data_IF_379738381427
#
_entry.id   IF_379738381427
#
_cell.length_a   1.000
_cell.length_b   1.000
_cell.length_c   1.000
_cell.angle_alpha   90.00
_cell.angle_beta   90.00
_cell.angle_gamma   90.00
#
_symmetry.space_group_name_H-M   'P 1'
#
loop_
_entity.id
_entity.type
_entity.pdbx_description
1 polymer ?
#
# COMPACT_ATOMS: atom_id res chain seq x y z
N UNK A 1 12.20 -16.09 9.93
CA UNK A 1 11.77 -17.27 9.73
C UNK A 1 12.47 -17.81 8.42
N UNK A 2 12.61 -19.06 8.34
CA UNK A 2 13.11 -19.45 7.60
C UNK A 2 12.33 -20.12 6.14
N UNK A 3 10.81 -19.77 6.05
CA UNK A 3 10.22 -20.43 4.73
C UNK A 3 10.84 -19.67 3.61
N UNK A 4 11.08 -19.95 2.66
CA UNK A 4 11.10 -19.24 1.64
C UNK A 4 9.43 -18.39 1.00
N UNK A 5 10.25 -17.02 0.05
CA UNK A 5 8.93 -16.51 -0.85
C UNK A 5 8.23 -17.92 -0.98
N UNK A 6 8.34 -18.82 -2.08
CA UNK A 6 7.44 -19.74 -2.53
C UNK A 6 7.07 -20.27 -2.04
N UNK A 7 7.34 -21.10 -0.97
CA UNK A 7 7.11 -22.18 0.09
C UNK A 7 6.00 -21.33 0.52
N UNK A 8 5.87 -20.10 1.20
CA UNK A 8 5.30 -19.65 2.14
C UNK A 8 4.15 -19.19 1.21
N UNK A 9 3.84 -18.69 0.24
CA UNK A 9 2.78 -18.61 -0.57
C UNK A 9 2.33 -19.51 -1.12
N UNK A 10 2.64 -20.64 -1.44
CA UNK A 10 2.10 -22.23 -1.60
C UNK A 10 1.49 -22.55 -0.51
N UNK A 11 1.47 -21.97 0.97
CA UNK A 11 0.62 -22.13 2.23
C UNK A 11 -0.18 -21.22 2.25
N UNK A 12 -0.32 -19.82 2.35
CA UNK A 12 -1.04 -18.82 1.78
C UNK A 12 -1.99 -19.22 0.84
N UNK A 13 -1.49 -19.30 -0.37
CA UNK A 13 -2.36 -19.23 -1.40
C UNK A 13 -3.71 -19.78 -1.22
N UNK A 14 -3.66 -20.90 -0.72
CA UNK A 14 -5.13 -21.85 -0.28
C UNK A 14 -6.16 -20.68 0.41
N UNK A 15 -5.77 -20.44 1.48
CA UNK A 15 -6.31 -20.01 2.31
C UNK A 15 -6.54 -18.03 1.99
N UNK A 16 -5.85 -17.81 0.84
CA UNK A 16 -6.51 -16.58 -0.03
C UNK A 16 -7.56 -16.45 -0.97
N UNK A 17 -7.33 -17.87 -1.73
CA UNK A 17 -8.63 -18.45 -2.28
C UNK A 17 -9.75 -18.27 -1.60
N UNK A 18 -9.41 -19.12 -0.46
CA UNK A 18 -11.30 -19.34 0.51
C UNK A 18 -11.38 -18.07 0.71
N UNK A 19 -11.00 -16.90 0.56
CA UNK A 19 -11.74 -15.02 1.38
C UNK A 19 -12.31 -15.07 -0.43
N UNK A 20 -11.57 -15.83 -1.55
CA UNK A 20 -12.13 -14.62 -2.69
C UNK A 20 -11.29 -14.16 -3.26
N UNK A 21 -10.19 -14.33 -3.03
CA UNK A 21 -8.60 -13.52 -3.33
C UNK A 21 -8.08 -14.23 -4.23
N UNK A 22 -8.00 -13.20 -6.08
CA UNK A 22 -7.10 -14.21 -6.47
C UNK A 22 -5.79 -13.30 -6.89
N UNK A 23 -4.42 -14.08 -6.95
CA UNK A 23 -2.93 -13.08 -7.56
C UNK A 23 -3.06 -12.97 -8.72
N UNK A 24 -3.03 -11.63 -8.97
CA UNK A 24 -2.72 -11.10 -10.57
C UNK A 24 -1.76 -11.87 -10.90
N UNK A 25 -0.47 -12.52 -10.64
CA UNK A 25 0.45 -13.31 -11.16
C UNK A 25 1.19 -14.12 -10.08
N UNK A 26 1.99 -15.11 -10.09
CA UNK A 26 2.96 -15.49 -8.96
C UNK A 26 4.30 -14.90 -8.47
N UNK A 27 4.52 -13.36 -9.68
CA UNK A 27 5.49 -12.80 -9.02
C UNK A 27 5.37 -11.78 -7.65
N UNK A 28 3.82 -11.32 -8.28
CA UNK A 28 3.28 -10.86 -6.94
C UNK A 28 3.04 -11.14 -6.03
N UNK A 29 2.43 -12.07 -6.21
CA UNK A 29 2.73 -13.35 -4.77
C UNK A 29 3.27 -13.34 -3.87
N UNK A 30 4.62 -13.51 -4.79
CA UNK A 30 6.02 -13.99 -3.85
C UNK A 30 6.28 -12.65 -3.08
N UNK A 31 6.23 -11.19 -3.74
CA UNK A 31 6.34 -9.84 -3.19
C UNK A 31 5.57 -9.31 -2.18
N UNK A 32 4.16 -10.42 -2.19
CA UNK A 32 3.52 -9.70 -1.16
C UNK A 32 3.91 -10.55 0.14
N UNK A 33 4.00 -11.72 0.17
CA UNK A 33 4.57 -12.85 1.17
C UNK A 33 5.54 -12.51 1.79
N UNK A 34 6.98 -11.83 0.87
CA UNK A 34 8.25 -11.39 1.50
C UNK A 34 8.20 -10.17 2.31
N UNK A 35 6.68 -9.40 1.70
CA UNK A 35 6.74 -8.26 2.19
C UNK A 35 6.24 -8.27 4.03
N UNK A 36 5.07 -9.00 4.22
CA UNK A 36 4.28 -9.60 5.01
C UNK A 36 4.95 -10.40 5.83
N UNK A 37 5.61 -11.41 4.99
CA UNK A 37 6.45 -12.39 6.66
C UNK A 37 7.20 -12.42 7.53
N UNK A 38 8.12 -11.49 7.43
CA UNK A 38 8.32 -11.06 8.77
C UNK A 38 7.72 -10.54 9.46
N UNK A 39 6.83 -10.39 9.54
CA UNK A 39 5.87 -10.06 11.26
C UNK A 39 4.88 -11.03 11.31
N UNK A 40 5.08 -11.93 10.39
CA UNK A 40 3.77 -13.30 10.78
C UNK A 40 4.38 -14.24 11.79
N UNK A 41 3.44 -14.37 13.15
CA UNK A 41 3.71 -15.62 13.85
C UNK A 41 2.94 -16.72 13.46
N UNK A 42 1.74 -16.68 13.05
CA UNK A 42 1.00 -17.73 12.86
C UNK A 42 0.82 -17.60 11.20
N UNK A 43 0.82 -18.86 10.34
CA UNK A 43 -0.12 -18.79 9.45
C UNK A 43 -1.32 -17.85 9.01
N UNK A 44 -2.17 -17.43 10.05
CA UNK A 44 -3.54 -16.93 9.65
C UNK A 44 -3.06 -15.54 10.32
N UNK A 45 -1.97 -14.91 10.87
CA UNK A 45 -1.39 -13.58 10.60
C UNK A 45 -1.37 -13.16 9.35
N UNK A 46 -1.17 -13.93 8.07
CA UNK A 46 -0.77 -13.99 6.97
C UNK A 46 -1.84 -13.32 6.00
N UNK A 47 -3.13 -14.45 6.23
CA UNK A 47 -4.49 -13.44 6.12
C UNK A 47 -4.68 -12.16 6.21
N UNK A 48 -4.81 -12.07 7.84
CA UNK A 48 -5.16 -10.40 8.17
C UNK A 48 -4.26 -9.59 7.65
N UNK A 49 -2.48 -9.79 7.44
CA UNK A 49 -1.65 -9.13 6.79
C UNK A 49 -1.74 -8.70 5.38
N UNK A 50 -2.35 -9.68 4.17
CA UNK A 50 -2.68 -9.77 3.03
C UNK A 50 -4.29 -9.36 3.07
N UNK A 51 -5.09 -8.63 3.94
CA UNK A 51 -6.68 -8.59 3.36
C UNK A 51 -6.19 -6.86 2.61
N UNK A 52 -5.83 -5.77 3.51
CA UNK A 52 -5.86 -4.51 2.63
C UNK A 52 -4.77 -4.56 1.12
N UNK A 53 -4.21 -5.29 0.83
CA UNK A 53 -3.66 -5.48 -0.63
C UNK A 53 -4.97 -6.11 -1.41
N UNK A 54 -5.93 -6.88 -1.30
CA UNK A 54 -7.29 -8.03 -1.77
C UNK A 54 -8.53 -6.57 -1.63
N UNK A 55 -8.85 -6.42 -0.35
CA UNK A 55 -9.68 -5.55 -0.14
C UNK A 55 -9.50 -4.02 0.24
N UNK A 56 -10.26 -3.20 -0.22
CA UNK A 56 -10.72 -2.32 0.31
C UNK A 56 -10.56 -1.92 2.25
N UNK A 57 -9.36 -1.29 2.51
CA UNK A 57 -9.19 -1.19 3.95
C UNK A 57 -10.25 -0.54 4.38
N UNK A 58 -10.55 -0.55 5.79
CA UNK A 58 -11.91 0.14 6.86
C UNK A 58 -10.66 1.20 7.46
N UNK A 59 -11.15 2.42 7.48
CA UNK A 59 -10.55 3.44 8.12
C UNK A 59 -10.52 3.14 10.04
N UNK A 60 -9.17 3.14 10.51
CA UNK A 60 -9.32 3.51 11.64
C UNK A 60 -9.06 4.39 12.02
N UNK A 61 -9.55 4.42 13.79
CA UNK A 61 -9.44 5.95 14.36
C UNK A 61 -7.89 7.16 13.80
N UNK A 62 -6.83 6.44 13.69
CA UNK A 62 -5.76 7.31 13.82
C UNK A 62 -6.07 7.30 11.71
N UNK A 63 -6.23 6.37 11.20
CA UNK A 63 -6.03 6.53 9.82
C UNK A 63 -7.09 7.89 9.27
N UNK A 64 -8.27 7.72 9.91
CA UNK A 64 -9.45 8.97 9.78
C UNK A 64 -8.83 10.20 10.63
N UNK A 65 -8.13 10.39 11.60
CA UNK A 65 -7.81 11.35 11.51
C UNK A 65 -6.59 12.06 11.24
N UNK A 66 -5.97 11.04 10.46
CA UNK A 66 -4.92 11.70 9.41
C UNK A 66 -5.27 12.54 8.22
N UNK A 67 -6.37 11.69 7.76
CA UNK A 67 -7.03 12.15 6.71
C UNK A 67 -8.08 13.47 6.40
N UNK A 68 -8.49 13.69 7.67
CA UNK A 68 -9.19 14.99 8.06
C UNK A 68 -8.09 16.37 8.70
N UNK A 69 -6.92 15.86 8.50
CA UNK A 69 -6.17 17.44 8.52
C UNK A 69 -6.22 17.91 6.89
N UNK A 70 -6.17 19.26 6.86
CA UNK A 70 -5.98 19.77 5.68
C UNK A 70 -5.37 19.82 4.58
N UNK A 71 -3.69 19.49 5.11
CA UNK A 71 -2.57 19.21 4.33
C UNK A 71 -2.75 17.82 3.64
N UNK A 72 -3.84 16.94 4.21
CA UNK A 72 -3.97 15.59 3.75
C UNK A 72 -4.42 15.81 2.74
N UNK A 73 -4.80 16.22 2.24
CA UNK A 73 -6.04 16.40 0.90
C UNK A 73 -5.18 17.54 0.29
N UNK A 74 -4.42 18.20 0.23
CA UNK A 74 -3.77 19.00 -0.64
C UNK A 74 -2.45 18.10 -0.62
N UNK A 75 -2.13 16.82 -0.37
CA UNK A 75 -0.72 16.34 -0.31
C UNK A 75 -1.81 15.00 -1.44
N UNK A 76 -2.59 14.75 -0.93
CA UNK A 76 -3.08 13.53 -1.33
C UNK A 76 -3.83 13.73 -3.02
N UNK A 77 -3.89 15.04 -3.61
CA UNK A 77 -4.47 15.35 -4.93
C UNK A 77 -2.91 15.56 -5.30
N UNK A 78 -1.80 16.43 -4.81
CA UNK A 78 -0.71 16.61 -5.77
C UNK A 78 -0.26 14.95 -5.91
N UNK A 79 -0.43 14.37 -5.24
CA UNK A 79 0.07 12.60 -5.75
C UNK A 79 -0.59 11.93 -6.82
N UNK A 80 -2.10 12.56 -6.56
CA UNK A 80 -2.88 11.76 -7.83
C UNK A 80 -3.06 11.99 -8.60
N UNK A 81 -2.61 13.56 -8.87
CA UNK A 81 -1.96 14.58 -10.17
C UNK A 81 -1.17 13.69 -10.98
N UNK A 82 -0.28 13.66 -9.80
CA UNK A 82 1.19 13.12 -10.29
C UNK A 82 1.48 11.31 -10.95
N UNK A 83 0.77 10.85 -10.09
CA UNK A 83 0.35 9.65 -10.63
C UNK A 83 -0.61 9.47 -12.14
N UNK A 84 -1.56 10.31 -12.04
CA UNK A 84 -2.12 10.21 -13.56
C UNK A 84 -1.42 10.65 -14.89
N UNK A 85 -0.24 11.19 -14.49
CA UNK A 85 0.39 11.71 -15.49
C UNK A 85 1.52 10.86 -16.20
N UNK A 86 1.55 9.53 -15.19
CA UNK A 86 2.45 8.61 -15.25
C UNK A 86 1.39 7.95 -16.16
N UNK A 87 2.02 7.51 -17.57
CA UNK A 87 1.35 6.57 -18.23
C UNK A 87 0.79 5.08 -17.88
N UNK A 88 0.66 3.78 -18.85
CA UNK A 88 0.21 3.14 -18.24
C UNK A 88 1.19 1.92 -17.28
N UNK A 89 2.29 3.22 -16.58
CA UNK A 89 3.08 2.41 -15.89
C UNK A 89 2.69 2.35 -14.58
N UNK A 90 3.18 0.99 -13.78
CA UNK A 90 2.99 1.18 -12.38
C UNK A 90 4.40 1.90 -11.99
N UNK A 91 4.83 2.11 -10.73
CA UNK A 91 5.78 3.12 -10.14
C UNK A 91 6.73 1.98 -9.71
N UNK A 92 8.02 2.37 -9.99
CA UNK A 92 9.13 2.17 -9.13
C UNK A 92 9.05 2.33 -7.57
N UNK A 93 10.01 1.81 -7.18
CA UNK A 93 10.75 2.34 -5.90
C UNK A 93 11.71 3.81 -5.73
N UNK A 94 12.30 4.42 -7.22
CA UNK A 94 12.76 5.05 -7.43
C UNK A 94 11.63 6.66 -7.58
N UNK A 95 10.79 6.13 -8.71
CA UNK A 95 9.57 7.07 -8.65
C UNK A 95 9.07 7.27 -7.57
N UNK A 96 8.78 6.21 -6.62
CA UNK A 96 7.87 6.27 -5.46
C UNK A 96 8.69 7.20 -4.40
N UNK A 97 9.91 7.03 -4.40
CA UNK A 97 10.41 8.26 -3.66
C UNK A 97 10.78 9.84 -4.24
N UNK A 98 10.90 9.54 -5.16
CA UNK A 98 10.95 11.08 -6.33
C UNK A 98 9.29 11.98 -5.58
N UNK A 99 8.17 10.87 -5.96
CA UNK A 99 7.21 11.51 -6.09
C UNK A 99 7.05 12.23 -4.46
N UNK A 100 7.33 11.15 -3.42
CA UNK A 100 7.69 12.15 -1.91
C UNK A 100 8.01 13.00 -1.59
N UNK A 101 9.49 13.04 -2.48
CA UNK A 101 9.94 14.13 -2.36
C UNK A 101 9.14 15.53 -2.92
N UNK A 102 8.95 15.39 -3.72
CA UNK A 102 8.24 15.93 -4.40
C UNK A 102 6.93 16.65 -3.86
N UNK A 103 6.13 16.09 -3.19
CA UNK A 103 5.39 16.23 -2.56
C UNK A 103 5.47 17.10 -1.32
N UNK A 104 6.48 16.79 -0.75
CA UNK A 104 7.24 17.46 0.60
C UNK A 104 7.39 18.54 -0.08
N UNK A 105 7.97 19.22 -1.41
CA UNK A 105 8.64 20.50 -1.25
C UNK A 105 7.11 21.23 -1.90
N UNK A 106 6.48 20.55 -2.75
CA UNK A 106 5.35 20.95 -3.07
C UNK A 106 4.51 21.79 -1.89
N UNK A 107 4.11 20.73 -1.48
CA UNK A 107 2.64 21.72 -0.28
C UNK A 107 3.52 21.89 0.62
N UNK A 108 4.89 22.45 0.91
CA UNK A 108 5.60 22.83 1.83
C UNK A 108 5.40 22.05 3.36
N UNK A 109 5.42 20.58 3.23
CA UNK A 109 5.37 19.99 4.42
C UNK A 109 6.22 19.06 5.14
N UNK A 110 6.53 18.08 6.16
CA UNK A 110 7.69 17.51 6.38
C UNK A 110 7.43 15.84 5.35
N UNK A 111 8.31 15.34 5.25
CA UNK A 111 8.07 14.27 4.63
C UNK A 111 7.04 13.18 5.38
N UNK A 112 7.46 13.07 6.25
CA UNK A 112 6.88 12.19 7.16
C UNK A 112 5.24 12.43 7.67
N UNK A 113 4.59 13.55 6.84
CA UNK A 113 3.74 13.85 6.98
C UNK A 113 2.52 13.70 5.37
N UNK A 114 3.24 13.45 4.82
CA UNK A 114 3.17 12.84 3.36
C UNK A 114 3.25 11.48 3.31
N UNK A 115 3.72 10.81 3.68
CA UNK A 115 3.66 9.55 4.46
C UNK A 115 2.42 9.24 5.32
N UNK A 116 2.47 9.47 6.38
CA UNK A 116 1.54 9.53 7.05
C UNK A 116 0.19 9.62 6.58
N UNK A 117 -0.36 10.76 5.49
CA UNK A 117 -1.32 11.16 4.44
C UNK A 117 -1.70 9.46 3.75
N UNK A 118 -0.36 9.09 2.45
CA UNK A 118 -0.34 8.40 1.81
C UNK A 118 -0.75 7.24 2.74
N UNK A 119 -0.48 6.37 3.33
CA UNK A 119 -0.19 5.58 4.01
C UNK A 119 -2.10 5.31 4.82
N UNK A 120 -2.63 6.53 5.20
CA UNK A 120 -3.95 6.50 5.23
C UNK A 120 -5.03 6.31 4.45
N UNK A 121 -4.60 6.96 3.33
CA UNK A 121 -5.25 6.67 2.08
C UNK A 121 -5.23 5.14 1.65
N UNK A 122 -4.18 5.01 1.29
CA UNK A 122 -3.63 3.39 0.96
C UNK A 122 -4.08 2.35 1.57
N UNK A 123 -3.81 2.36 3.24
CA UNK A 123 -4.04 1.39 4.28
C UNK A 123 -5.17 1.88 5.24
N UNK A 124 -5.98 2.74 5.14
CA UNK A 124 -6.92 3.43 6.36
C UNK A 124 -5.84 3.31 7.43
N UNK A 125 -4.83 3.06 7.74
CA UNK A 125 -4.04 3.49 8.93
C UNK A 125 -2.77 3.90 9.14
N UNK A 126 -1.87 3.81 9.76
CA UNK A 126 -0.71 4.62 10.33
C UNK A 126 0.43 3.51 10.46
N UNK A 127 -0.28 2.01 10.46
CA UNK A 127 0.99 1.35 10.58
C UNK A 127 1.07 0.39 9.77
N UNK A 128 1.95 -0.65 9.20
CA UNK A 128 1.80 -1.42 8.20
C UNK A 128 3.22 -2.16 7.94
N UNK A 129 3.42 -2.62 7.41
CA UNK A 129 4.85 -3.16 6.43
C UNK A 129 5.34 -2.05 5.67
N UNK A 130 6.15 -1.64 5.07
CA UNK A 130 7.22 -0.66 4.24
C UNK A 130 6.12 0.08 3.38
N UNK A 131 5.90 1.62 3.34
CA UNK A 131 4.64 2.08 2.32
C UNK A 131 5.76 2.15 1.27
N UNK A 132 6.68 2.09 0.90
CA UNK A 132 7.13 1.88 -0.27
C UNK A 132 6.87 1.11 -1.31
N UNK A 133 7.26 -0.39 -0.63
CA UNK A 133 7.25 -1.52 -1.04
C UNK A 133 5.27 -2.17 -1.29
N UNK A 134 4.88 -1.27 -0.10
CA UNK A 134 3.92 -1.88 0.02
C UNK A 134 2.56 -1.11 -1.37
N UNK A 135 3.07 0.34 -1.54
CA UNK A 135 2.51 1.28 -2.78
C UNK A 135 2.98 0.17 -3.97
N UNK A 136 4.29 -0.18 -3.91
CA UNK A 136 4.59 -0.59 -5.44
C UNK A 136 3.66 -1.65 -5.50
N UNK A 137 3.06 -2.51 -4.93
CA UNK A 137 1.91 -3.51 -4.50
C UNK A 137 0.77 -3.60 -5.32
N UNK A 138 0.16 -2.40 -4.64
CA UNK A 138 -1.08 -1.76 -5.42
C UNK A 138 -0.67 -0.85 -6.28
N UNK A 139 0.10 -0.17 -7.07
CA UNK A 139 0.73 -0.13 -8.13
C UNK A 139 0.37 -0.77 -9.29
N UNK A 140 0.98 -1.90 -8.93
CA UNK A 140 0.74 -2.81 -10.03
C UNK A 140 -0.35 -3.91 -10.63
N UNK A 141 -1.38 -3.55 -9.31
CA UNK A 141 -2.76 -3.96 -9.58
C UNK A 141 -3.64 -2.36 -9.81
N UNK A 142 -3.39 -1.33 -10.27
CA UNK A 142 -4.22 -0.45 -10.16
C UNK A 142 -4.92 0.12 -9.33
N UNK A 143 -4.54 -0.47 -7.90
CA UNK A 143 -5.68 -0.20 -6.58
C UNK A 143 -4.83 1.26 -6.51
N UNK A 144 -3.33 1.85 -6.12
CA UNK A 144 -3.44 2.55 -5.50
C UNK A 144 -4.02 4.28 -5.99
N UNK A 145 -4.57 4.65 -7.12
CA UNK A 145 -5.32 5.94 -7.66
C UNK A 145 -6.62 5.49 -7.06
N UNK A 146 -7.18 4.56 -7.39
CA UNK A 146 -8.61 4.62 -6.68
C UNK A 146 -8.78 4.58 -5.51
N UNK A 147 -7.74 4.63 -4.54
CA UNK A 147 -7.56 4.36 -3.24
C UNK A 147 -7.55 5.87 -2.83
N UNK A 148 -6.63 6.31 -3.15
CA UNK A 148 -6.17 8.13 -3.23
C UNK A 148 -7.60 8.77 -3.51
N UNK A 149 -8.19 8.87 -4.88
CA UNK A 149 -9.07 9.24 -5.34
C UNK A 149 -10.40 9.39 -4.42
N UNK A 150 -10.91 8.16 -3.44
CA UNK A 150 -11.44 8.52 -2.22
C UNK A 150 -11.43 9.60 -1.79
N UNK A 151 -10.39 10.60 -1.04
CA UNK A 151 -9.86 11.26 -0.12
C UNK A 151 -9.91 12.76 -0.63
N UNK A 152 -9.75 12.92 -1.93
CA UNK A 152 -9.21 14.03 -2.71
C UNK A 152 -11.03 14.85 -3.07
#
# INVERSE_FOLDING_TARGET
HDMSAETLLNNLNPMFKKNGWLLPNQEWGKDLVELIGPSMILMNDGVDQAKPFFEDPELTNDGEKQLKIKEAKVILKFLYEKLEKLDHSYITEEKAHDLLNQATKACEVKKGLVMKSLRAALFGTLNGPDLIKSWILLSRISKDRARIIRFI
#
